data_IF_001969957300
#
_entry.id   IF_001969957300
#
_cell.length_a   1.000
_cell.length_b   1.000
_cell.length_c   1.000
_cell.angle_alpha   90.00
_cell.angle_beta   90.00
_cell.angle_gamma   90.00
#
_symmetry.space_group_name_H-M   'P 1'
#
loop_
_entity.id
_entity.type
_entity.pdbx_description
1 polymer ?
#
# COMPACT_ATOMS: atom_id res chain seq x y z
N UNK A 1 -3.45 -14.35 5.90
CA UNK A 1 -1.82 -13.89 6.10
C UNK A 1 -1.96 -12.60 4.65
N UNK A 2 -1.79 -11.76 5.21
CA UNK A 2 -1.83 -10.35 4.51
C UNK A 2 -0.07 -9.65 4.29
N UNK A 3 -0.09 -9.60 3.01
CA UNK A 3 1.23 -9.51 2.14
C UNK A 3 0.95 -8.06 0.88
N UNK A 4 2.14 -7.00 1.46
CA UNK A 4 2.24 -5.90 -0.21
C UNK A 4 3.16 -6.27 -0.67
N UNK A 5 2.68 -6.11 -2.16
CA UNK A 5 3.45 -6.34 -3.34
C UNK A 5 3.40 -5.35 -4.30
N UNK A 6 4.76 -4.55 -4.48
CA UNK A 6 4.76 -4.04 -5.64
C UNK A 6 5.13 -4.20 -6.97
N UNK A 7 5.44 -5.70 -7.10
CA UNK A 7 5.25 -6.68 -7.88
C UNK A 7 5.05 -7.85 -8.15
N UNK A 8 4.09 -8.36 -8.37
CA UNK A 8 3.34 -9.49 -8.32
C UNK A 8 4.48 -10.91 -8.02
N UNK A 9 4.16 -11.23 -7.32
CA UNK A 9 4.67 -12.52 -6.44
C UNK A 9 6.17 -12.25 -5.19
N UNK A 10 6.44 -11.35 -5.58
CA UNK A 10 7.54 -10.43 -4.46
C UNK A 10 6.76 -9.70 -3.04
N UNK A 11 6.84 -10.08 -2.13
CA UNK A 11 6.24 -9.54 -0.74
C UNK A 11 7.29 -8.34 -0.62
N UNK A 12 6.55 -7.15 0.04
CA UNK A 12 7.45 -5.82 0.01
C UNK A 12 7.58 -5.80 1.83
N UNK A 13 8.64 -6.03 2.78
CA UNK A 13 9.01 -6.38 3.95
C UNK A 13 8.81 -4.97 4.85
N UNK A 14 9.35 -4.17 4.05
CA UNK A 14 8.97 -3.29 4.81
C UNK A 14 8.10 -2.17 5.46
N UNK A 15 7.40 -1.96 6.22
CA UNK A 15 6.17 -1.63 7.11
C UNK A 15 5.79 -0.29 6.82
N UNK A 16 4.61 0.46 5.86
CA UNK A 16 4.84 2.00 5.78
C UNK A 16 4.04 2.76 6.43
N UNK A 17 4.35 3.95 6.67
CA UNK A 17 3.32 4.84 7.33
C UNK A 17 2.14 4.87 6.41
N UNK A 18 0.77 4.96 7.42
CA UNK A 18 -0.62 4.59 6.29
C UNK A 18 -1.48 5.78 7.74
N UNK A 19 -2.12 6.69 6.14
CA UNK A 19 -2.63 7.62 6.69
C UNK A 19 -4.05 7.54 5.91
N UNK A 20 -5.28 7.65 6.70
CA UNK A 20 -6.29 7.23 6.33
C UNK A 20 -7.36 8.69 6.44
N UNK A 21 -7.53 9.09 5.32
CA UNK A 21 -8.70 10.35 5.60
C UNK A 21 -10.28 9.66 5.26
N UNK A 22 -11.10 10.42 5.46
CA UNK A 22 -12.30 9.66 5.75
C UNK A 22 -13.66 10.75 5.70
N UNK A 23 -14.42 10.54 4.50
CA UNK A 23 -15.63 11.39 4.08
C UNK A 23 -16.74 11.93 5.51
N UNK A 24 -17.37 12.88 5.35
CA UNK A 24 -18.09 13.20 6.09
C UNK A 24 -19.09 12.27 6.44
N UNK A 25 -19.30 11.69 4.93
CA UNK A 25 -20.96 10.73 5.04
C UNK A 25 -20.02 9.39 5.37
N UNK A 26 -18.69 9.40 5.81
CA UNK A 26 -18.25 7.93 6.29
C UNK A 26 -18.14 6.69 5.45
N UNK A 27 -18.53 6.65 3.64
CA UNK A 27 -18.53 5.63 2.91
C UNK A 27 -17.41 5.91 1.41
N UNK A 28 -16.55 7.23 1.59
CA UNK A 28 -15.22 7.05 1.14
C UNK A 28 -14.65 7.56 1.64
N UNK A 29 -13.13 7.80 1.09
CA UNK A 29 -12.07 8.03 1.61
C UNK A 29 -10.66 8.05 0.72
N UNK A 30 -9.56 7.93 1.74
CA UNK A 30 -8.39 8.34 0.97
C UNK A 30 -7.24 7.36 1.65
N UNK A 31 -6.55 5.68 1.40
CA UNK A 31 -5.39 5.45 2.40
C UNK A 31 -4.45 6.13 1.65
N UNK A 32 -3.57 6.85 1.94
CA UNK A 32 -1.80 7.03 1.76
C UNK A 32 -0.84 6.07 2.56
N UNK A 33 -0.15 5.38 1.65
CA UNK A 33 1.13 4.32 2.33
C UNK A 33 1.95 5.17 1.58
N UNK A 34 3.22 5.16 2.42
CA UNK A 34 4.54 5.91 2.88
C UNK A 34 5.48 4.81 2.88
N UNK A 35 6.05 4.28 1.98
CA UNK A 35 7.74 3.31 2.20
C UNK A 35 8.86 4.13 2.06
N UNK A 36 9.13 4.34 3.47
CA UNK A 36 10.73 4.81 3.76
C UNK A 36 11.66 3.81 3.09
N UNK A 37 12.68 3.88 1.74
CA UNK A 37 13.73 3.05 1.54
C UNK A 37 13.14 1.44 1.53
N UNK A 38 12.12 1.43 1.08
CA UNK A 38 11.40 0.39 1.05
C UNK A 38 12.63 -1.14 -0.12
N UNK A 39 12.27 -2.24 0.04
CA UNK A 39 13.11 -3.29 -0.58
C UNK A 39 13.08 -3.48 -2.35
N UNK A 40 12.22 -3.13 -2.62
CA UNK A 40 12.29 -2.74 -4.29
C UNK A 40 13.12 -1.46 -4.57
N UNK A 41 12.81 -0.62 -3.64
CA UNK A 41 13.91 0.36 -3.81
C UNK A 41 15.80 -0.04 -3.80
N UNK A 42 16.03 -0.50 -2.52
CA UNK A 42 17.15 -0.85 -2.04
C UNK A 42 17.78 -1.65 -3.28
N UNK A 43 16.80 -2.64 -3.85
CA UNK A 43 17.06 -3.49 -4.85
C UNK A 43 17.53 -3.24 -6.26
N UNK A 44 16.95 -1.89 -6.23
CA UNK A 44 16.81 -1.40 -8.28
C UNK A 44 15.90 -1.84 -8.75
N UNK A 45 14.93 -2.58 -8.12
CA UNK A 45 14.24 -3.30 -8.70
C UNK A 45 12.78 -2.04 -9.82
N UNK A 46 12.65 -0.54 -9.37
CA UNK A 46 11.77 0.08 -9.34
C UNK A 46 10.90 0.26 -10.40
N UNK A 47 11.93 -0.58 -11.64
CA UNK A 47 11.27 -0.61 -13.22
C UNK A 47 9.72 -1.62 -13.10
N UNK A 48 10.56 -2.47 -12.16
CA UNK A 48 9.30 -3.64 -11.96
C UNK A 48 7.72 -2.76 -11.16
N UNK A 49 8.03 -1.56 -10.67
CA UNK A 49 6.84 -1.79 -10.00
C UNK A 49 5.61 -1.18 -10.93
N UNK A 50 4.25 -2.48 -10.75
CA UNK A 50 3.44 -2.43 -11.38
C UNK A 50 1.57 -1.67 -11.01
N UNK A 51 2.32 -1.57 -9.77
CA UNK A 51 1.15 -1.05 -8.98
C UNK A 51 1.10 -1.55 -7.13
N UNK A 52 0.43 -0.82 -6.09
CA UNK A 52 0.45 -1.91 -5.24
C UNK A 52 -0.50 -2.55 -4.67
N UNK A 53 -0.79 -4.08 -4.89
CA UNK A 53 -0.99 -4.77 -4.33
C UNK A 53 -1.05 -5.54 -3.04
N UNK A 54 -2.76 -5.13 -2.61
CA UNK A 54 -2.70 -5.84 -0.74
C UNK A 54 -3.28 -6.62 -0.87
N UNK A 55 -2.85 -7.89 -0.65
CA UNK A 55 -3.43 -9.49 -0.81
C UNK A 55 -3.91 -10.32 0.53
N UNK A 56 -4.29 -11.01 1.03
CA UNK A 56 -4.63 -11.55 1.70
C UNK A 56 -5.55 -12.77 1.31
N UNK A 57 -6.51 -13.57 2.77
CA UNK A 57 -6.88 -14.59 2.55
C UNK A 57 -8.52 -13.97 1.28
N UNK A 58 -8.74 -12.95 1.14
CA UNK A 58 -10.19 -12.89 0.40
C UNK A 58 -9.90 -12.77 -1.02
N UNK A 59 -8.94 -12.43 -1.16
CA UNK A 59 -7.93 -12.00 -2.82
C UNK A 59 -6.98 -10.87 -2.79
N UNK A 60 -7.04 -9.79 -3.71
CA UNK A 60 -6.11 -8.64 -3.54
C UNK A 60 -6.63 -7.38 -4.15
N UNK A 61 -6.07 -6.19 -3.12
CA UNK A 61 -6.89 -4.91 -3.50
C UNK A 61 -6.18 -4.33 -4.43
N UNK A 62 -6.11 -3.36 -5.58
CA UNK A 62 -4.81 -2.58 -6.03
C UNK A 62 -5.21 -1.38 -6.33
N UNK A 63 -4.16 -0.97 -6.28
CA UNK A 63 -4.15 0.86 -6.64
C UNK A 63 -2.42 0.59 -7.83
N UNK A 64 -2.79 1.37 -8.68
CA UNK A 64 -1.99 1.86 -9.77
C UNK A 64 -1.52 3.08 -9.33
N UNK A 65 -2.00 4.12 -8.15
CA UNK A 65 -1.18 5.63 -8.12
C UNK A 65 -0.05 5.16 -6.90
N UNK A 66 0.76 5.19 -7.66
CA UNK A 66 2.26 4.81 -7.00
C UNK A 66 3.05 5.76 -7.51
N UNK A 67 3.61 6.33 -6.45
CA UNK A 67 4.71 7.23 -7.07
C UNK A 67 6.04 7.14 -6.33
N UNK A 68 7.20 6.98 -7.38
CA UNK A 68 8.53 7.40 -6.38
C UNK A 68 9.10 8.77 -6.07
N UNK A 69 9.42 8.92 -4.63
CA UNK A 69 10.28 9.89 -4.16
C UNK A 69 11.66 9.92 -4.10
N UNK A 70 12.15 11.15 -4.84
CA UNK A 70 13.46 11.03 -4.99
C UNK A 70 14.22 12.07 -4.58
N UNK A 71 15.42 12.04 -3.88
CA UNK A 71 16.33 12.50 -3.04
C UNK A 71 17.78 12.79 -3.71
N UNK A 72 17.96 14.11 -4.12
CA UNK A 72 19.35 13.99 -5.38
C UNK A 72 19.14 13.07 -6.61
N UNK A 73 18.29 13.05 -6.77
CA UNK A 73 18.40 12.09 -7.52
C UNK A 73 18.02 10.50 -8.00
N UNK A 74 17.85 9.96 -6.46
CA UNK A 74 17.95 8.40 -6.24
C UNK A 74 16.61 8.30 -5.23
N UNK A 75 15.85 7.39 -6.07
CA UNK A 75 14.63 7.12 -5.25
C UNK A 75 14.87 6.52 -3.74
N UNK A 76 14.28 6.92 -2.87
CA UNK A 76 14.48 7.11 -1.17
C UNK A 76 12.73 6.34 -0.84
N UNK A 77 11.81 6.89 -1.51
CA UNK A 77 10.65 6.09 -0.51
C UNK A 77 9.34 5.57 -1.70
N UNK A 78 8.65 5.21 -1.72
CA UNK A 78 7.64 4.78 -2.56
C UNK A 78 6.11 5.06 -1.96
N UNK A 79 4.95 6.14 -2.55
CA UNK A 79 3.80 6.70 -1.98
C UNK A 79 3.27 5.63 -2.95
N UNK A 80 1.78 5.44 -2.32
CA UNK A 80 0.96 4.58 -2.85
C UNK A 80 -0.50 5.39 -2.51
N UNK A 81 -1.25 5.88 -3.07
CA UNK A 81 -2.41 6.06 -2.54
C UNK A 81 -4.06 5.42 -3.14
N UNK A 82 -4.49 4.50 -2.19
CA UNK A 82 -5.90 3.68 -2.90
C UNK A 82 -6.99 4.92 -2.26
N UNK A 83 -8.17 4.96 -3.54
CA UNK A 83 -9.17 5.63 -3.28
C UNK A 83 -10.42 4.62 -2.88
N UNK A 84 -11.03 5.00 -1.88
CA UNK A 84 -11.94 3.89 -1.32
C UNK A 84 -13.38 5.07 -1.45
N UNK A 85 -14.16 3.83 -2.58
CA UNK A 85 -15.45 4.66 -2.88
C UNK A 85 -16.60 4.24 -2.40
N UNK A 86 -16.46 3.34 -1.69
CA UNK A 86 -18.05 2.70 -1.17
C UNK A 86 -17.72 2.05 -0.01
N UNK A 87 -18.76 2.19 0.77
CA UNK A 87 -18.71 1.68 2.72
C UNK A 87 -18.17 -0.09 2.17
N UNK A 88 -18.48 -0.59 1.25
CA UNK A 88 -18.30 -2.10 0.96
C UNK A 88 -16.56 -2.39 0.61
N UNK A 89 -15.94 -1.01 -0.04
CA UNK A 89 -14.91 -1.11 -0.14
C UNK A 89 -13.83 -0.56 1.04
N UNK A 90 -14.77 0.15 1.88
CA UNK A 90 -13.69 0.52 3.36
C UNK A 90 -13.98 -0.73 4.21
N UNK A 91 -14.88 -1.64 4.37
CA UNK A 91 -15.07 -2.89 5.01
C UNK A 91 -13.77 -3.75 4.46
N UNK A 92 -14.10 -3.62 3.35
CA UNK A 92 -12.99 -4.66 2.65
C UNK A 92 -11.51 -4.30 2.75
N UNK A 93 -11.33 -3.35 2.76
CA UNK A 93 -10.32 -2.52 2.95
C UNK A 93 -9.52 -2.50 4.56
N UNK A 94 -10.08 -2.33 5.82
CA UNK A 94 -10.20 -2.36 6.68
C UNK A 94 -9.85 -4.19 7.63
N UNK A 95 -10.35 -4.86 6.72
CA UNK A 95 -10.04 -6.27 7.04
C UNK A 95 -9.10 -6.65 6.80
N UNK A 96 -8.64 -5.75 5.47
CA UNK A 96 -7.03 -6.24 4.84
C UNK A 96 -6.23 -5.51 5.74
N UNK A 97 -6.42 -4.48 6.35
CA UNK A 97 -5.81 -3.45 7.06
C UNK A 97 -5.35 -4.16 8.69
N UNK A 98 -6.54 -4.44 9.24
CA UNK A 98 -6.58 -5.18 10.55
C UNK A 98 -5.07 -6.41 10.91
N UNK A 99 -5.67 -7.30 9.51
CA UNK A 99 -5.01 -8.79 9.37
C UNK A 99 -3.10 -8.46 8.88
N UNK A 100 -3.18 -7.35 8.18
CA UNK A 100 -1.79 -6.81 7.54
C UNK A 100 -1.17 -5.81 9.41
N UNK A 101 -2.02 -5.11 9.74
CA UNK A 101 -1.37 -4.72 11.13
C UNK A 101 -1.03 -5.69 12.27
N UNK A 102 -1.94 -6.71 12.17
CA UNK A 102 -1.55 -7.64 13.44
C UNK A 102 -0.38 -8.47 13.27
N UNK A 103 0.01 -8.67 11.74
CA UNK A 103 1.16 -9.48 11.71
C UNK A 103 2.42 -8.62 11.02
N UNK A 104 2.30 -7.69 11.47
CA UNK A 104 3.64 -6.84 11.09
C UNK A 104 3.67 -5.39 12.33
N UNK A 105 2.87 -5.79 13.62
CA UNK A 105 2.91 -4.85 14.44
C UNK A 105 2.70 -3.60 14.46
N UNK A 106 1.71 -3.28 13.62
CA UNK A 106 0.98 -1.98 13.82
C UNK A 106 -0.06 -1.79 14.67
#
# INVERSE_FOLDING_TARGET
MASIQFSKGTDEKVVPDVRLTRSRSGDQGTATFTFVNPDIVKEGNTDGITGMYMIDEEGEIVTREVRGKFVNGKPEAVEAVYLIKTSQEWERFMRFMNRYAEENGL
#
